data_IF_832206459269
#
_entry.id   IF_832206459269
#
_cell.length_a   1.000
_cell.length_b   1.000
_cell.length_c   1.000
_cell.angle_alpha   90.00
_cell.angle_beta   90.00
_cell.angle_gamma   90.00
#
_symmetry.space_group_name_H-M   'P 1'
#
loop_
_entity.id
_entity.type
_entity.pdbx_description
1 polymer ?
#
# COMPACT_ATOMS: atom_id res chain seq x y z
N UNK A 1 13.15 -1.90 -10.49
CA UNK A 1 12.69 -3.07 -9.28
C UNK A 1 13.45 -2.53 -8.23
N UNK A 2 14.31 -3.34 -7.95
CA UNK A 2 14.85 -3.20 -6.32
C UNK A 2 15.21 -1.49 -5.71
N UNK A 3 15.89 -0.49 -6.95
CA UNK A 3 15.78 0.62 -7.07
C UNK A 3 14.58 1.53 -6.83
N UNK A 4 13.23 0.87 -7.05
CA UNK A 4 12.41 1.80 -7.41
C UNK A 4 11.62 1.19 -6.25
N UNK A 5 11.89 -0.11 -5.65
CA UNK A 5 11.24 -0.87 -4.68
C UNK A 5 11.88 0.59 -3.55
N UNK A 6 12.90 0.86 -3.27
CA UNK A 6 14.03 1.20 -2.43
C UNK A 6 13.37 3.15 -2.50
N UNK A 7 13.24 3.24 -3.73
CA UNK A 7 12.63 4.55 -3.93
C UNK A 7 11.31 4.69 -3.27
N UNK A 8 10.33 3.92 -3.83
CA UNK A 8 9.56 3.67 -3.16
C UNK A 8 9.00 3.58 -1.61
N UNK A 9 9.62 2.76 -0.65
CA UNK A 9 9.66 2.37 0.55
C UNK A 9 10.33 4.18 1.04
N UNK A 10 11.49 4.07 0.92
CA UNK A 10 12.31 5.55 1.44
C UNK A 10 10.99 6.65 1.07
N UNK A 11 10.00 6.79 -0.04
CA UNK A 11 9.68 7.68 -0.20
C UNK A 11 8.00 7.98 0.80
N UNK A 12 7.67 6.79 0.67
CA UNK A 12 6.41 6.52 1.65
C UNK A 12 6.86 6.87 3.23
N UNK A 13 7.96 6.64 3.40
CA UNK A 13 8.37 6.39 4.76
C UNK A 13 8.67 8.01 5.20
N UNK A 14 9.39 8.79 4.46
CA UNK A 14 9.54 10.01 4.55
C UNK A 14 8.22 10.61 4.56
N UNK A 15 7.42 10.55 3.35
CA UNK A 15 6.08 11.44 3.84
C UNK A 15 5.28 11.14 5.35
N UNK A 16 4.95 10.19 5.05
CA UNK A 16 4.62 9.71 6.71
C UNK A 16 5.35 9.70 7.90
N UNK A 17 6.70 10.12 8.04
CA UNK A 17 7.39 10.88 9.34
C UNK A 17 7.04 12.05 9.14
N UNK A 18 6.89 12.84 8.08
CA UNK A 18 7.50 14.43 8.02
C UNK A 18 5.55 14.86 8.59
N UNK A 19 4.65 14.40 7.52
CA UNK A 19 3.30 14.66 7.67
C UNK A 19 2.50 14.34 8.85
N UNK A 20 2.89 13.13 9.59
CA UNK A 20 2.05 12.46 10.56
C UNK A 20 1.32 13.47 11.84
N UNK A 21 2.11 13.97 11.78
CA UNK A 21 1.38 15.02 13.22
C UNK A 21 0.72 16.18 12.49
N UNK A 22 0.57 16.31 11.36
CA UNK A 22 -0.30 16.99 10.63
C UNK A 22 -2.27 16.62 10.51
N UNK A 23 -1.99 15.60 10.73
CA UNK A 23 -3.14 14.44 10.69
C UNK A 23 -3.68 13.96 11.83
N UNK A 24 -2.93 13.46 12.64
CA UNK A 24 -2.66 12.71 13.57
C UNK A 24 -1.76 13.11 15.10
N UNK A 25 -2.54 12.50 16.18
CA UNK A 25 -1.97 13.02 17.26
C UNK A 25 -1.14 11.47 18.27
N UNK A 26 -1.42 10.25 17.74
CA UNK A 26 -0.54 9.21 17.86
C UNK A 26 1.14 10.00 17.51
N UNK A 27 1.82 8.42 17.88
CA UNK A 27 3.12 8.51 17.33
C UNK A 27 3.79 7.91 15.98
N UNK A 28 4.20 8.08 14.91
CA UNK A 28 4.52 7.12 13.83
C UNK A 28 5.53 6.52 14.54
N UNK A 29 5.99 5.26 14.06
CA UNK A 29 6.98 4.72 14.13
C UNK A 29 6.73 3.70 12.31
N UNK A 30 8.03 3.99 12.08
CA UNK A 30 8.17 3.05 10.69
C UNK A 30 7.92 1.66 10.70
N UNK A 31 6.85 1.27 10.30
CA UNK A 31 6.98 -0.48 10.16
C UNK A 31 8.42 -0.90 9.95
N UNK A 32 8.75 -2.01 9.63
CA UNK A 32 10.34 -2.84 9.25
C UNK A 32 10.26 -3.31 7.59
N UNK A 33 10.63 -3.40 7.20
CA UNK A 33 10.83 -3.87 5.39
C UNK A 33 11.28 -5.13 5.96
N UNK A 34 11.02 -6.00 5.70
CA UNK A 34 11.13 -7.71 5.18
C UNK A 34 12.13 -7.77 4.09
N UNK A 35 11.23 -7.05 2.91
CA UNK A 35 11.34 -6.71 1.98
C UNK A 35 10.86 -8.18 0.58
N UNK A 36 11.46 -8.59 -0.47
CA UNK A 36 11.41 -9.38 -1.39
C UNK A 36 11.38 -10.65 -0.57
N UNK A 37 10.33 -11.62 -0.48
CA UNK A 37 10.65 -12.82 -0.13
C UNK A 37 10.47 -14.44 -1.11
N UNK A 38 10.51 -15.15 -1.53
CA UNK A 38 9.99 -16.13 -2.14
C UNK A 38 9.19 -17.38 -1.69
N UNK A 39 7.69 -16.77 -1.82
CA UNK A 39 6.39 -17.68 -0.98
C UNK A 39 7.05 -19.38 -1.37
N UNK A 40 7.18 -20.02 -2.22
CA UNK A 40 7.58 -21.49 -2.52
C UNK A 40 8.88 -21.96 -1.29
N UNK A 41 9.58 -21.07 -0.90
CA UNK A 41 11.04 -21.19 -0.27
C UNK A 41 10.29 -22.04 1.23
N UNK A 42 10.88 -22.99 1.86
CA UNK A 42 10.48 -23.41 3.05
C UNK A 42 11.13 -22.54 4.36
N UNK A 43 11.74 -21.81 3.80
CA UNK A 43 12.65 -20.47 5.09
C UNK A 43 11.55 -19.41 4.75
N UNK A 44 10.29 -18.93 3.66
CA UNK A 44 9.61 -17.98 3.47
C UNK A 44 9.31 -17.60 4.84
N UNK A 45 9.23 -15.67 5.38
CA UNK A 45 9.07 -14.86 6.26
C UNK A 45 7.51 -15.34 6.84
N UNK A 46 7.13 -15.16 7.99
CA UNK A 46 6.27 -15.86 8.76
C UNK A 46 5.34 -14.97 9.82
N UNK A 47 4.02 -14.43 9.36
CA UNK A 47 2.99 -13.62 10.16
C UNK A 47 2.14 -14.54 10.94
N UNK A 48 2.46 -14.00 12.29
CA UNK A 48 1.88 -14.40 13.66
C UNK A 48 2.09 -16.21 13.90
N UNK A 49 3.19 -16.90 13.23
CA UNK A 49 3.45 -18.32 12.90
C UNK A 49 2.74 -18.72 11.57
N UNK A 50 2.09 -17.99 11.07
CA UNK A 50 1.75 -18.74 9.49
C UNK A 50 2.57 -17.54 8.39
N UNK A 51 3.27 -18.83 7.30
CA UNK A 51 4.27 -18.45 6.81
C UNK A 51 3.56 -17.80 5.85
N UNK A 52 4.49 -16.97 4.76
CA UNK A 52 3.48 -16.12 4.19
C UNK A 52 3.55 -17.13 2.59
N UNK A 53 2.22 -16.70 2.03
CA UNK A 53 1.96 -17.47 0.83
C UNK A 53 2.70 -16.63 -0.74
N UNK A 54 3.11 -17.72 -1.68
CA UNK A 54 3.61 -16.84 -3.02
C UNK A 54 2.57 -15.93 -3.75
N UNK A 55 3.29 -15.13 -4.54
CA UNK A 55 2.05 -14.19 -5.25
C UNK A 55 0.96 -13.01 -4.35
N UNK A 56 1.84 -13.13 -3.27
CA UNK A 56 1.19 -11.95 -2.42
C UNK A 56 1.94 -10.95 -1.63
N UNK A 57 1.97 -9.70 -1.43
CA UNK A 57 2.31 -8.86 -0.51
C UNK A 57 1.41 -8.43 0.58
N UNK A 58 2.19 -7.87 2.06
CA UNK A 58 1.61 -7.96 3.33
C UNK A 58 2.56 -7.15 4.00
N UNK A 59 1.60 -6.58 5.10
CA UNK A 59 1.80 -5.79 6.16
C UNK A 59 1.61 -6.98 7.29
N UNK A 60 2.39 -7.46 8.49
CA UNK A 60 1.99 -8.30 9.22
C UNK A 60 1.94 -7.72 10.61
N UNK A 61 0.66 -7.12 10.75
CA UNK A 61 0.64 -6.31 12.06
C UNK A 61 1.20 -6.71 13.47
N UNK A 62 0.88 -8.32 13.55
CA UNK A 62 1.73 -8.91 14.73
C UNK A 62 3.11 -8.46 15.01
N UNK A 63 3.93 -8.16 14.02
CA UNK A 63 5.37 -8.28 13.94
C UNK A 63 5.83 -7.07 13.75
N UNK A 64 4.89 -6.07 12.70
CA UNK A 64 5.34 -4.69 11.84
C UNK A 64 5.94 -4.58 11.32
N UNK A 65 6.24 -5.63 10.26
CA UNK A 65 7.01 -5.44 8.97
C UNK A 65 6.38 -5.63 7.90
N UNK A 66 6.73 -5.70 6.21
CA UNK A 66 6.27 -5.13 5.27
C UNK A 66 7.41 -6.60 4.67
N UNK A 67 6.29 -7.00 3.92
CA UNK A 67 7.32 -7.85 2.91
C UNK A 67 6.24 -8.49 1.45
N UNK A 68 7.46 -9.03 0.38
CA UNK A 68 6.27 -8.59 -0.77
C UNK A 68 7.20 -9.88 -1.67
N UNK A 69 6.39 -10.93 -2.36
CA UNK A 69 6.82 -12.15 -3.04
C UNK A 69 7.44 -11.39 -3.83
N UNK A 70 8.74 -11.98 -4.65
CA UNK A 70 9.02 -11.65 -5.73
C UNK A 70 8.75 -11.86 -7.34
N UNK A 71 8.02 -13.37 -6.90
CA UNK A 71 7.35 -13.37 -8.56
C UNK A 71 5.78 -12.54 -8.58
N UNK A 72 5.36 -11.90 -7.49
CA UNK A 72 4.28 -10.99 -7.98
C UNK A 72 4.53 -9.76 -7.89
N UNK A 73 6.04 -9.44 -7.47
CA UNK A 73 6.92 -8.02 -7.67
C UNK A 73 7.42 -8.10 -9.60
N UNK A 74 8.14 -9.31 -9.44
CA UNK A 74 8.46 -9.01 -11.07
C UNK A 74 7.38 -9.34 -12.06
N UNK A 75 6.22 -9.96 -11.87
CA UNK A 75 5.63 -10.02 -12.88
C UNK A 75 4.67 -8.64 -13.44
N UNK A 76 4.09 -7.93 -12.06
CA UNK A 76 3.33 -6.77 -12.35
C UNK A 76 5.00 -5.47 -12.65
N UNK A 77 5.72 -5.37 -12.43
CA UNK A 77 6.83 -4.49 -12.91
C UNK A 77 6.91 -4.82 -14.21
N UNK A 78 6.46 -6.25 -15.15
CA UNK A 78 6.72 -5.72 -16.14
C UNK A 78 5.35 -5.47 -17.31
N UNK A 79 4.58 -4.80 -16.44
CA UNK A 79 3.49 -3.78 -17.29
C UNK A 79 3.72 -2.47 -16.74
N UNK A 80 4.80 -1.77 -16.34
CA UNK A 80 5.13 -0.81 -15.45
C UNK A 80 5.64 -0.82 -14.27
N UNK A 81 6.69 0.31 -14.12
CA UNK A 81 7.37 0.25 -12.96
C UNK A 81 6.65 1.06 -12.00
N UNK A 82 5.82 1.73 -11.86
CA UNK A 82 4.57 2.04 -10.63
C UNK A 82 4.03 0.66 -10.20
N UNK A 83 3.96 -0.30 -10.54
CA UNK A 83 3.55 -0.91 -10.30
C UNK A 83 3.83 -1.73 -8.41
N UNK A 84 5.23 -1.37 -8.54
CA UNK A 84 5.62 -1.70 -7.04
C UNK A 84 5.50 -0.58 -6.03
N UNK A 85 5.22 0.81 -6.57
CA UNK A 85 5.34 1.87 -5.67
C UNK A 85 3.98 1.57 -5.60
N UNK A 86 3.15 1.29 -6.22
CA UNK A 86 1.58 0.86 -5.78
C UNK A 86 1.83 0.02 -4.42
N UNK A 87 2.36 -1.18 -4.96
CA UNK A 87 2.69 -1.89 -3.50
C UNK A 87 2.93 -1.72 -2.41
N UNK A 88 4.01 -0.96 -2.46
CA UNK A 88 4.62 -0.38 -1.01
C UNK A 88 3.83 0.39 -0.49
N UNK A 89 2.99 1.55 -1.32
CA UNK A 89 2.44 2.24 -0.67
C UNK A 89 0.83 1.69 0.47
N UNK A 90 0.05 0.24 -1.04
CA UNK A 90 -0.88 -0.04 0.15
C UNK A 90 -0.74 -0.97 1.35
N UNK A 91 0.97 -1.81 0.87
CA UNK A 91 0.83 -2.19 2.09
C UNK A 91 1.42 -1.20 3.10
N UNK A 92 2.30 -0.17 2.88
CA UNK A 92 2.24 0.86 3.42
C UNK A 92 1.30 1.72 4.28
N UNK A 93 -0.08 2.24 3.75
CA UNK A 93 -1.31 1.95 4.18
C UNK A 93 -2.12 1.26 5.00
N UNK A 94 -1.55 -0.34 4.64
CA UNK A 94 -2.58 -0.94 6.39
C UNK A 94 -1.40 -0.97 7.33
N UNK A 95 -0.19 -0.35 7.25
CA UNK A 95 0.76 0.04 8.17
C UNK A 95 0.45 1.08 9.48
N UNK A 96 -0.27 2.29 8.27
CA UNK A 96 -0.68 3.26 9.21
C UNK A 96 -1.97 3.27 9.86
N UNK A 97 -3.17 2.36 9.02
CA UNK A 97 -4.22 2.03 9.87
C UNK A 97 -3.50 1.41 11.33
N UNK A 98 -2.93 0.54 11.16
CA UNK A 98 -2.24 -0.43 12.74
C UNK A 98 -1.74 0.74 13.69
N UNK A 99 -1.58 1.91 12.97
CA UNK A 99 -1.03 3.23 13.83
C UNK A 99 -2.05 4.39 14.35
N UNK A 100 -3.45 3.97 13.90
CA UNK A 100 -4.34 5.09 14.16
C UNK A 100 -5.68 4.14 15.19
N UNK A 101 -5.90 5.18 15.39
CA UNK A 101 -6.77 4.45 16.19
C UNK A 101 -8.54 3.95 15.92
N UNK A 102 -8.60 3.18 16.39
CA UNK A 102 -9.99 1.97 15.69
C UNK A 102 -10.83 2.77 15.63
N UNK A 103 -11.12 3.79 15.77
CA UNK A 103 -12.23 4.58 15.05
C UNK A 103 -11.97 5.34 14.13
N UNK A 104 -10.77 5.13 13.67
CA UNK A 104 -10.21 6.10 12.58
C UNK A 104 -10.28 4.57 11.18
N UNK A 105 -10.28 3.59 11.88
CA UNK A 105 -10.36 2.62 10.92
C UNK A 105 -11.81 2.71 9.78
N UNK A 106 -11.69 2.71 8.71
CA UNK A 106 -12.20 2.30 7.46
C UNK A 106 -13.23 0.17 7.72
N UNK A 107 -14.58 0.06 7.93
CA UNK A 107 -15.06 -0.96 7.59
C UNK A 107 -14.22 -1.84 6.31
N UNK A 108 -14.27 -0.99 5.34
CA UNK A 108 -13.40 -1.85 4.08
C UNK A 108 -11.97 -1.73 4.48
N UNK A 109 -10.87 -2.14 4.94
CA UNK A 109 -9.73 -2.37 5.29
C UNK A 109 -9.02 -1.74 4.07
N UNK A 110 -9.27 -3.11 2.95
CA UNK A 110 -8.61 -3.00 1.58
C UNK A 110 -8.67 -1.44 0.80
N UNK A 111 -9.97 -1.10 0.88
CA UNK A 111 -9.85 0.15 -0.05
C UNK A 111 -9.99 1.47 0.87
N UNK A 112 -9.67 1.57 2.42
CA UNK A 112 -8.90 2.65 2.78
C UNK A 112 -7.43 2.18 2.56
N UNK A 113 -7.01 1.05 2.66
CA UNK A 113 -5.60 0.94 2.28
C UNK A 113 -5.04 1.65 1.25
N UNK A 114 -5.89 1.04 0.00
CA UNK A 114 -5.99 1.67 -1.24
C UNK A 114 -5.73 3.55 -1.47
N UNK A 115 -6.90 3.83 -0.59
CA UNK A 115 -6.85 5.60 -0.60
C UNK A 115 -5.48 6.02 0.01
N UNK A 116 -4.87 5.53 1.28
CA UNK A 116 -3.81 6.29 2.17
C UNK A 116 -2.69 5.60 1.17
N UNK A 117 -2.72 4.84 0.00
CA UNK A 117 -1.77 4.23 -0.73
C UNK A 117 -2.16 5.81 -1.58
N UNK A 118 -2.94 6.03 -2.19
CA UNK A 118 -2.88 7.32 -3.16
C UNK A 118 -2.04 8.72 -2.15
N UNK A 119 -2.77 9.00 -0.84
CA UNK A 119 -2.16 9.89 -0.21
C UNK A 119 -0.61 9.80 -0.28
N UNK A 120 -0.08 8.48 -0.03
CA UNK A 120 1.24 8.56 0.18
C UNK A 120 2.06 8.67 -1.11
N UNK A 121 1.34 8.57 -2.18
CA UNK A 121 2.39 8.56 -3.24
C UNK A 121 2.13 9.79 -3.69
N UNK A 122 0.92 10.68 -3.92
CA UNK A 122 0.59 11.89 -4.43
C UNK A 122 1.48 12.83 -3.46
N UNK A 123 1.49 12.49 -2.21
CA UNK A 123 2.26 13.29 -0.80
C UNK A 123 3.92 13.43 -1.21
N UNK A 124 3.85 12.84 -1.84
CA UNK A 124 5.61 11.94 -1.93
C UNK A 124 5.90 12.52 -3.21
N UNK A 125 5.13 12.95 -4.25
CA UNK A 125 5.84 13.58 -5.84
C UNK A 125 5.75 14.90 -5.15
N UNK A 126 4.64 15.65 -4.40
CA UNK A 126 4.34 16.96 -4.24
C UNK A 126 5.80 17.51 -3.13
N UNK A 127 6.57 16.21 -2.39
CA UNK A 127 7.73 16.78 -1.58
C UNK A 127 9.29 16.24 -2.46
N UNK A 128 8.37 15.93 -3.83
CA UNK A 128 9.60 15.88 -4.67
C UNK A 128 10.31 14.98 -4.11
N UNK A 129 10.12 13.66 -3.53
CA UNK A 129 11.03 12.33 -3.28
C UNK A 129 11.07 11.20 -4.22
N UNK A 130 9.90 11.52 -5.04
CA UNK A 130 9.41 10.67 -6.40
C UNK A 130 8.58 11.22 -7.05
N UNK A 131 9.31 11.24 -8.76
CA UNK A 131 8.62 11.72 -9.87
C UNK A 131 7.67 10.88 -10.56
N UNK A 132 6.61 10.67 -10.78
CA UNK A 132 5.96 10.42 -11.33
C UNK A 132 6.56 10.85 -13.22
N UNK A 133 6.42 9.74 -13.77
CA UNK A 133 6.69 9.72 -14.88
C UNK A 133 5.23 9.98 -16.14
N UNK A 134 5.73 10.12 -17.18
CA UNK A 134 4.51 10.28 -18.51
C UNK A 134 4.49 9.05 -19.10
N UNK A 135 3.17 8.29 -18.14
CA UNK A 135 2.20 7.36 -18.28
C UNK A 135 1.85 6.79 -17.13
N UNK A 136 2.98 6.22 -15.91
CA UNK A 136 2.78 6.03 -14.67
C UNK A 136 0.55 6.23 -14.18
N UNK A 137 0.28 7.28 -14.33
CA UNK A 137 -1.41 7.50 -13.64
C UNK A 137 -2.07 6.21 -14.41
N UNK A 138 -1.71 6.16 -16.13
CA UNK A 138 -2.38 4.65 -16.62
C UNK A 138 -1.64 3.74 -16.23
N UNK A 139 -0.48 3.17 -16.01
CA UNK A 139 -0.02 1.78 -15.58
C UNK A 139 -0.27 1.75 -14.12
N UNK A 140 -0.84 2.59 -13.36
CA UNK A 140 -0.70 2.27 -12.08
C UNK A 140 -2.70 2.06 -12.12
N UNK A 141 -3.17 2.66 -12.96
CA UNK A 141 -4.99 1.88 -13.09
C UNK A 141 -4.76 0.48 -13.21
N UNK A 142 -4.09 0.77 -14.40
CA UNK A 142 -3.64 -0.83 -14.52
C UNK A 142 -3.22 -1.64 -13.82
N UNK A 143 -2.19 -1.55 -12.81
CA UNK A 143 -1.46 -2.39 -11.79
C UNK A 143 -3.14 -2.49 -10.81
N UNK A 144 -4.01 -1.42 -10.81
CA UNK A 144 -4.85 -1.40 -9.89
C UNK A 144 -5.94 -2.54 -9.88
N UNK A 145 -6.28 -2.35 -11.17
CA UNK A 145 -6.80 -3.25 -11.97
C UNK A 145 -6.57 -4.66 -11.75
N UNK A 146 -5.11 -5.00 -12.22
CA UNK A 146 -4.85 -6.34 -11.90
C UNK A 146 -4.95 -7.04 -10.62
N UNK A 147 -4.84 -6.06 -9.83
CA UNK A 147 -4.99 -6.83 -8.15
C UNK A 147 -6.17 -6.77 -7.78
N UNK A 148 -7.40 -6.79 -8.21
CA UNK A 148 -9.01 -6.91 -8.17
C UNK A 148 -9.42 -8.34 -8.39
N UNK A 149 -10.48 -8.10 -7.01
CA UNK A 149 -11.26 -9.70 -6.83
C UNK A 149 -11.25 -9.80 -8.37
N UNK A 150 -11.57 -9.33 -9.57
CA UNK A 150 -12.16 -9.51 -10.77
C UNK A 150 -11.24 -10.57 -11.73
N UNK A 151 -10.40 -11.24 -11.34
CA UNK A 151 -9.34 -11.88 -11.13
C UNK A 151 -9.41 -13.50 -11.02
N UNK A 152 -9.56 -14.76 -12.23
CA UNK A 152 -9.73 -15.82 -11.59
C UNK A 152 -8.92 -16.39 -10.46
N UNK A 153 -7.62 -15.42 -9.78
CA UNK A 153 -6.40 -15.93 -9.26
C UNK A 153 -6.80 -14.99 -7.29
N UNK A 154 -8.04 -14.26 -7.53
CA UNK A 154 -7.94 -13.24 -6.50
C UNK A 154 -9.37 -13.69 -5.97
N UNK A 155 -9.58 -13.69 -4.75
CA UNK A 155 -10.85 -14.81 -3.79
C UNK A 155 -11.79 -13.42 -3.75
N UNK A 156 -13.21 -13.94 -4.14
CA UNK A 156 -14.24 -12.46 -4.21
C UNK A 156 -14.29 -11.96 -2.69
N UNK A 157 -14.52 -10.59 -2.78
CA UNK A 157 -14.80 -9.89 -1.46
C UNK A 157 -13.12 -9.67 -0.30
N UNK A 158 -12.20 -10.00 -1.00
CA UNK A 158 -10.69 -9.99 -0.10
C UNK A 158 -10.67 -8.52 -0.73
N UNK A 159 -10.44 -8.15 -1.70
CA UNK A 159 -9.74 -6.83 -1.94
C UNK A 159 -10.66 -5.52 -2.65
N UNK A 160 -11.86 -6.09 -2.98
CA UNK A 160 -12.68 -5.36 -3.94
C UNK A 160 -12.41 -5.58 -5.34
N UNK A 161 -13.94 -5.01 -6.13
CA UNK A 161 -13.69 -4.59 -7.77
C UNK A 161 -12.61 -3.37 -8.24
N UNK A 162 -12.27 -4.09 -9.08
CA UNK A 162 -11.57 -2.81 -9.82
C UNK A 162 -11.98 -1.40 -9.62
N UNK A 163 -13.03 -0.88 -10.17
CA UNK A 163 -13.66 0.37 -9.69
C UNK A 163 -13.82 1.07 -8.49
N UNK A 164 -13.84 0.44 -7.61
CA UNK A 164 -13.85 0.46 -5.88
C UNK A 164 -12.27 0.66 -5.38
N UNK A 165 -11.16 0.10 -5.87
CA UNK A 165 -10.11 0.18 -5.95
C UNK A 165 -9.37 1.46 -6.09
N UNK A 166 -9.69 1.84 -7.31
CA UNK A 166 -9.24 2.99 -8.23
C UNK A 166 -10.11 3.92 -7.82
N UNK A 167 -11.43 4.37 -7.00
CA UNK A 167 -12.07 5.41 -6.63
C UNK A 167 -11.54 5.61 -5.36
N UNK A 168 -11.18 4.48 -4.59
CA UNK A 168 -10.70 4.67 -3.10
C UNK A 168 -9.10 5.10 -3.29
N UNK A 169 -8.32 4.68 -4.17
CA UNK A 169 -7.04 5.56 -4.61
C UNK A 169 -7.36 7.04 -5.24
N UNK A 170 -7.84 7.64 -6.13
CA UNK A 170 -8.33 8.63 -6.72
C UNK A 170 -8.67 9.74 -5.39
N UNK A 171 -9.52 8.99 -4.32
CA UNK A 171 -10.06 9.60 -3.46
C UNK A 171 -8.62 9.92 -2.43
N UNK A 172 -7.83 9.47 -2.10
CA UNK A 172 -6.44 9.58 -1.58
C UNK A 172 -5.73 11.12 -2.21
N UNK A 173 -5.61 10.71 -3.25
CA UNK A 173 -4.86 11.58 -4.11
C UNK A 173 -5.79 13.10 -4.03
N UNK A 174 -6.92 13.19 -4.45
CA UNK A 174 -7.81 14.45 -4.28
C UNK A 174 -8.10 14.83 -2.98
N UNK A 175 -8.12 14.01 -1.84
CA UNK A 175 -8.99 14.43 -0.95
C UNK A 175 -8.03 14.45 0.29
N UNK A 176 -6.66 13.90 0.38
CA UNK A 176 -5.86 13.83 1.04
C UNK A 176 -6.38 12.86 2.32
N UNK A 177 -5.38 12.82 3.28
CA UNK A 177 -5.56 11.92 4.55
C UNK A 177 -6.70 11.90 5.18
N UNK A 178 -7.73 13.04 5.59
CA UNK A 178 -9.24 13.68 5.49
C UNK A 178 -9.97 12.56 4.72
N UNK A 179 -10.12 12.69 3.72
CA UNK A 179 -11.05 11.76 2.63
C UNK A 179 -10.47 10.71 2.44
N UNK A 180 -9.76 9.50 3.33
CA UNK A 180 -9.31 8.40 3.62
C UNK A 180 -9.82 8.09 4.97
N UNK A 181 -10.51 8.75 5.74
CA UNK A 181 -11.11 8.69 7.26
C UNK A 181 -12.43 8.25 7.13
N UNK A 182 -12.89 7.66 8.19
CA UNK A 182 -14.53 7.54 8.11
C UNK A 182 -15.79 8.76 8.30
N UNK A 183 -16.33 9.01 8.08
CA UNK A 183 -17.29 10.58 7.89
C UNK A 183 -17.57 10.65 9.24
N UNK A 184 -17.36 9.14 10.39
CA UNK A 184 -18.32 9.62 11.78
C UNK A 184 -16.80 9.92 12.33
N UNK A 185 -15.45 9.68 12.29
CA UNK A 185 -14.46 10.03 13.06
C UNK A 185 -14.26 11.45 13.78
N UNK A 186 -14.21 11.39 14.70
CA UNK A 186 -14.33 12.98 15.30
C UNK A 186 -12.92 13.44 14.72
N UNK A 187 -13.07 14.91 14.77
CA UNK A 187 -11.90 15.42 13.73
C UNK A 187 -10.94 16.55 14.80
#
# INVERSE_FOLDING_TARGET
>A
MEQDIDAAVQGVDSFWKKHWSEYFTETYNSPRVVGLYDGTATDAPTCGGQKLDAGNAYYCAPEDYLAWDTNLMAKGYQTGDVYVYFIVAHEWGHAVQNRLDVRLQDVSNELQADCLAGVGLEGTEQDGTIVFESGDNKELAQAITSLSDELPWTEVGDHGSANQRINAFDKGVREGVEGCLPLTAPR
#
